data_IF_243147067145
#
_entry.id   IF_243147067145
#
_cell.length_a   1.000
_cell.length_b   1.000
_cell.length_c   1.000
_cell.angle_alpha   90.00
_cell.angle_beta   90.00
_cell.angle_gamma   90.00
#
_symmetry.space_group_name_H-M   'P 1'
#
loop_
_entity.id
_entity.type
_entity.pdbx_description
1 polymer ?
#
# COMPACT_ATOMS: atom_id res chain seq x y z
N UNK A 1 21.80 37.27 2.27
CA UNK A 1 21.77 36.06 3.44
C UNK A 1 21.41 35.42 1.61
N UNK A 2 22.39 34.58 1.14
CA UNK A 2 22.55 33.87 0.48
C UNK A 2 22.30 32.36 0.69
N UNK A 3 21.39 31.74 0.07
CA UNK A 3 20.65 30.23 0.72
C UNK A 3 21.51 29.27 -0.25
N UNK A 4 22.35 28.70 0.59
CA UNK A 4 23.49 27.48 -0.19
C UNK A 4 22.59 26.01 0.10
N UNK A 5 22.06 26.13 -1.44
CA UNK A 5 21.19 25.03 -1.15
C UNK A 5 22.46 24.00 -1.67
N UNK A 6 22.16 23.10 -0.21
CA UNK A 6 23.06 21.99 -0.06
C UNK A 6 22.84 20.78 -0.63
N UNK A 7 22.92 20.64 -1.97
CA UNK A 7 22.24 19.69 -2.47
C UNK A 7 23.85 18.40 -2.69
N UNK A 8 23.28 17.36 -2.08
CA UNK A 8 24.38 15.82 -2.43
C UNK A 8 25.04 15.71 -3.67
N UNK A 9 26.15 15.81 -4.07
CA UNK A 9 26.18 15.50 -5.52
C UNK A 9 25.95 14.06 -6.13
N UNK A 10 25.07 13.82 -6.81
CA UNK A 10 24.12 12.86 -7.51
C UNK A 10 25.36 11.95 -8.33
N UNK A 11 26.08 10.93 -8.37
CA UNK A 11 27.35 10.40 -9.16
C UNK A 11 25.59 10.06 -10.51
N UNK A 12 26.77 9.81 -11.56
CA UNK A 12 26.49 10.61 -12.99
C UNK A 12 25.67 9.12 -13.65
N UNK A 13 25.61 8.56 -14.48
CA UNK A 13 24.93 7.18 -15.20
C UNK A 13 26.42 6.74 -15.83
N UNK A 14 27.16 7.42 -16.11
CA UNK A 14 28.91 6.94 -16.87
C UNK A 14 29.40 6.25 -15.79
N UNK A 15 29.08 6.93 -14.61
CA UNK A 15 30.43 6.48 -13.51
C UNK A 15 29.81 5.59 -12.76
N UNK A 16 28.52 5.43 -12.65
CA UNK A 16 27.88 4.00 -12.14
C UNK A 16 28.08 2.96 -12.90
N UNK A 17 27.89 2.94 -14.61
CA UNK A 17 27.99 2.23 -15.64
C UNK A 17 29.69 1.58 -15.15
N UNK A 18 30.56 2.57 -14.74
CA UNK A 18 31.97 2.11 -14.72
C UNK A 18 32.11 1.33 -12.78
N UNK A 19 31.77 1.59 -11.82
CA UNK A 19 31.95 1.03 -10.92
C UNK A 19 30.83 -0.61 -11.12
N UNK A 20 29.98 -0.81 -11.89
CA UNK A 20 29.29 -1.76 -12.30
C UNK A 20 30.09 -2.60 -12.90
N UNK A 21 30.71 -2.37 -13.63
CA UNK A 21 32.11 -3.21 -14.86
C UNK A 21 33.23 -3.35 -13.60
N UNK A 22 33.71 -2.51 -12.64
CA UNK A 22 34.88 -2.57 -11.91
C UNK A 22 34.41 -3.17 -11.03
N UNK A 23 33.59 -4.00 -10.36
CA UNK A 23 33.03 -4.73 -9.44
C UNK A 23 33.06 -6.35 -9.79
N UNK A 24 33.18 -6.56 -11.24
CA UNK A 24 33.60 -8.09 -11.31
C UNK A 24 35.02 -8.45 -11.65
N UNK A 25 35.35 -8.76 -11.82
CA UNK A 25 37.15 -10.06 -11.40
C UNK A 25 38.04 -9.15 -10.72
N UNK A 26 38.00 -9.90 -9.71
CA UNK A 26 39.15 -9.85 -8.82
C UNK A 26 39.23 -8.77 -7.12
N UNK A 27 37.86 -8.59 -6.63
CA UNK A 27 37.60 -8.06 -5.39
C UNK A 27 37.52 -8.46 -4.20
N UNK A 28 38.67 -8.89 -3.13
CA UNK A 28 38.49 -9.59 -2.22
C UNK A 28 37.42 -9.13 -0.78
N UNK A 29 36.76 -10.15 -0.80
CA UNK A 29 35.47 -10.15 -0.23
C UNK A 29 35.38 -9.28 1.23
N UNK A 30 35.26 -7.97 1.13
CA UNK A 30 35.24 -7.09 2.53
C UNK A 30 35.75 -5.76 2.24
N UNK A 31 36.09 -4.77 1.33
CA UNK A 31 37.02 -3.91 1.50
C UNK A 31 36.54 -2.94 0.06
N UNK A 32 35.04 -2.91 -0.45
CA UNK A 32 34.41 -1.75 -1.15
C UNK A 32 34.71 -0.08 0.30
N UNK A 33 35.78 0.49 -0.76
CA UNK A 33 36.05 1.76 0.25
C UNK A 33 35.05 2.78 0.89
N UNK A 34 34.31 2.88 1.74
CA UNK A 34 33.23 3.68 2.42
C UNK A 34 33.30 4.98 1.60
N UNK A 35 34.53 5.20 1.01
CA UNK A 35 34.59 6.61 -0.05
C UNK A 35 34.02 6.34 -1.38
N UNK A 36 33.69 5.25 -1.93
CA UNK A 36 33.72 5.03 -3.50
C UNK A 36 32.37 5.26 -3.59
N UNK A 37 31.95 6.88 -3.68
CA UNK A 37 30.27 7.02 -3.91
C UNK A 37 29.79 6.45 -5.22
N UNK A 38 30.72 6.60 -6.38
CA UNK A 38 30.45 5.32 -7.20
C UNK A 38 29.76 3.74 -6.91
N UNK A 39 30.55 2.90 -6.15
CA UNK A 39 30.05 1.78 -5.72
C UNK A 39 29.39 2.22 -4.94
N UNK A 40 29.10 2.79 -3.85
CA UNK A 40 27.79 2.93 -2.88
C UNK A 40 26.57 2.73 -3.68
N UNK A 41 26.56 3.84 -4.71
CA UNK A 41 25.23 3.72 -5.25
C UNK A 41 24.93 2.75 -6.69
N UNK A 42 26.06 2.22 -6.80
CA UNK A 42 26.02 0.82 -7.24
C UNK A 42 25.38 -0.29 -6.94
N UNK A 43 26.12 -1.04 -5.81
CA UNK A 43 25.08 -1.40 -4.80
C UNK A 43 23.84 -1.22 -4.15
N UNK A 44 23.57 0.04 -3.95
CA UNK A 44 22.18 0.69 -3.48
C UNK A 44 21.41 0.42 -4.77
N UNK A 45 21.63 0.83 -6.10
CA UNK A 45 21.14 0.36 -7.48
C UNK A 45 20.60 -1.10 -7.53
N UNK A 46 21.54 -1.93 -6.98
CA UNK A 46 21.19 -3.85 -7.14
C UNK A 46 20.24 -3.68 -6.04
N UNK A 47 19.83 -2.94 -5.01
CA UNK A 47 19.07 -3.44 -3.81
C UNK A 47 18.00 -3.24 -3.90
N UNK A 48 18.05 -2.10 -4.10
CA UNK A 48 16.21 -0.88 -5.37
C UNK A 48 16.04 -1.87 -6.00
N UNK A 49 16.72 -2.03 -6.83
CA UNK A 49 16.02 -2.78 -8.56
C UNK A 49 15.45 -4.30 -8.13
N UNK A 50 16.05 -5.14 -7.22
CA UNK A 50 15.92 -6.45 -6.69
C UNK A 50 14.67 -6.46 -6.32
N UNK A 51 13.76 -5.59 -5.25
CA UNK A 51 13.11 -5.28 -4.41
C UNK A 51 12.22 -4.69 -5.75
N UNK A 52 11.98 -3.60 -6.25
CA UNK A 52 11.27 -3.30 -7.79
C UNK A 52 10.89 -4.48 -8.30
N UNK A 53 11.63 -5.16 -9.04
CA UNK A 53 11.66 -6.61 -9.86
C UNK A 53 10.43 -7.20 -9.13
N UNK A 54 10.32 -7.58 -8.07
CA UNK A 54 10.34 -8.23 -6.89
C UNK A 54 8.11 -7.82 -6.91
N UNK A 55 8.72 -6.35 -6.79
CA UNK A 55 7.12 -5.57 -6.60
C UNK A 55 6.69 -5.67 -7.70
N UNK A 56 7.00 -5.50 -8.79
CA UNK A 56 6.33 -5.48 -10.08
C UNK A 56 6.15 -6.65 -11.14
N UNK A 57 6.53 -7.51 -10.54
CA UNK A 57 6.49 -9.07 -10.79
C UNK A 57 4.86 -9.77 -10.36
N UNK A 58 4.55 -8.65 -9.35
CA UNK A 58 3.22 -8.79 -8.07
C UNK A 58 2.35 -8.14 -8.70
N UNK A 59 2.57 -6.62 -9.18
CA UNK A 59 1.48 -5.70 -9.81
C UNK A 59 1.36 -5.62 -11.29
N UNK A 60 1.96 -6.49 -11.87
CA UNK A 60 1.91 -6.87 -13.66
C UNK A 60 0.63 -7.91 -13.37
N UNK A 61 0.93 -8.41 -12.79
CA UNK A 61 -0.33 -9.91 -12.91
C UNK A 61 -2.00 -9.16 -13.07
N UNK A 62 -2.29 -9.19 -14.79
CA UNK A 62 -3.24 -8.95 -15.23
C UNK A 62 -4.72 -8.96 -14.23
N UNK A 63 -4.83 -10.02 -13.83
CA UNK A 63 -6.22 -10.22 -13.36
C UNK A 63 -6.21 -9.68 -11.97
N UNK A 64 -6.89 -8.73 -11.00
CA UNK A 64 -6.65 -8.28 -10.54
C UNK A 64 -7.35 -8.82 -8.93
N UNK A 65 -8.00 -10.52 -9.38
CA UNK A 65 -8.29 -10.95 -8.25
C UNK A 65 -7.12 -12.05 -7.84
N UNK A 66 -6.18 -12.41 -8.83
CA UNK A 66 -5.06 -13.30 -8.95
C UNK A 66 -3.68 -11.92 -8.07
N UNK A 67 -3.54 -11.03 -8.68
CA UNK A 67 -2.89 -10.10 -8.06
C UNK A 67 -3.21 -9.82 -6.83
N UNK A 68 -4.69 -9.40 -6.07
CA UNK A 68 -4.48 -9.45 -4.88
C UNK A 68 -4.34 -10.21 -3.76
N UNK A 69 -4.80 -11.29 -4.65
CA UNK A 69 -4.13 -12.70 -3.84
C UNK A 69 -2.90 -12.77 -3.52
N UNK A 70 -1.60 -12.55 -4.52
CA UNK A 70 -0.30 -12.35 -4.15
C UNK A 70 0.19 -11.41 -3.64
N UNK A 71 -0.45 -9.97 -3.54
CA UNK A 71 -0.12 -9.18 -2.40
C UNK A 71 -0.47 -9.28 -1.08
N UNK A 72 -1.83 -9.72 -1.06
CA UNK A 72 -1.94 -10.23 0.72
C UNK A 72 -1.02 -11.34 0.87
N UNK A 73 -0.52 -12.00 0.10
CA UNK A 73 0.69 -12.88 0.79
C UNK A 73 1.94 -12.70 0.64
N UNK A 74 2.13 -11.69 -0.13
CA UNK A 74 3.70 -10.61 0.19
C UNK A 74 3.52 -9.75 1.34
N UNK A 75 2.01 -9.18 1.20
CA UNK A 75 1.99 -8.77 3.17
C UNK A 75 2.46 -9.54 4.06
N UNK A 76 1.61 -10.52 4.06
CA UNK A 76 1.43 -12.03 5.52
C UNK A 76 2.89 -12.13 5.33
N UNK A 77 4.07 -12.63 4.63
CA UNK A 77 5.29 -12.85 4.53
C UNK A 77 5.91 -11.59 5.00
N UNK A 78 5.69 -10.62 4.62
CA UNK A 78 6.93 -9.71 5.31
C UNK A 78 6.31 -9.40 6.16
N UNK A 79 5.00 -9.50 7.34
CA UNK A 79 4.96 -9.32 8.53
C UNK A 79 5.72 -10.63 9.08
N UNK A 80 5.75 -11.49 9.08
CA UNK A 80 6.48 -12.67 9.43
C UNK A 80 7.64 -12.59 9.41
N UNK A 81 8.30 -11.54 8.69
CA UNK A 81 9.78 -11.46 8.42
C UNK A 81 10.06 -10.06 9.78
N UNK A 82 8.65 -9.39 9.77
CA UNK A 82 9.03 -8.02 10.55
C UNK A 82 7.79 -7.83 11.82
N UNK A 83 7.67 -8.69 12.51
CA UNK A 83 6.05 -8.44 13.38
C UNK A 83 6.36 -7.23 13.95
N UNK A 84 7.02 -6.37 13.84
CA UNK A 84 7.05 -5.09 14.56
C UNK A 84 6.15 -4.05 13.33
N UNK A 85 6.45 -3.91 12.37
CA UNK A 85 5.43 -3.45 11.44
C UNK A 85 3.81 -3.51 11.46
N UNK A 86 3.39 -2.88 12.19
CA UNK A 86 2.09 -3.16 12.77
C UNK A 86 1.16 -2.94 11.13
N UNK A 87 1.55 -1.87 10.43
CA UNK A 87 0.39 -1.62 9.22
C UNK A 87 0.84 -2.26 8.42
N UNK A 88 1.85 -3.17 8.21
CA UNK A 88 1.83 -4.27 7.50
C UNK A 88 1.00 -5.53 7.59
N UNK A 89 0.86 -5.55 9.07
CA UNK A 89 0.16 -6.52 9.59
C UNK A 89 -1.73 -6.38 8.78
N UNK A 90 -1.85 -5.17 9.17
CA UNK A 90 -3.37 -4.16 8.80
C UNK A 90 -3.51 -4.20 7.17
N UNK A 91 -2.32 -3.94 6.94
CA UNK A 91 -2.92 -3.87 5.06
C UNK A 91 -2.81 -5.35 4.62
N UNK A 92 -2.24 -6.17 5.03
CA UNK A 92 -2.68 -7.66 4.58
C UNK A 92 -3.88 -8.12 4.80
N UNK A 93 -4.46 -7.56 6.00
CA UNK A 93 -6.22 -7.74 6.73
C UNK A 93 -6.58 -7.00 5.62
N UNK A 94 -6.62 -6.04 5.67
CA UNK A 94 -7.33 -5.12 4.44
C UNK A 94 -7.24 -5.57 2.90
N UNK A 95 -5.99 -5.88 2.55
CA UNK A 95 -6.39 -6.40 1.36
C UNK A 95 -6.80 -7.80 0.90
N UNK A 96 -6.84 -8.65 2.07
CA UNK A 96 -7.63 -9.95 1.79
C UNK A 96 -9.14 -9.71 1.82
N UNK A 97 -9.73 -8.25 2.85
CA UNK A 97 -11.42 -7.88 2.40
C UNK A 97 -11.40 -7.36 0.97
N UNK A 98 -10.15 -6.54 0.22
CA UNK A 98 -10.38 -6.05 -1.08
C UNK A 98 -10.39 -7.19 -1.75
N UNK A 99 -9.79 -8.32 -1.87
CA UNK A 99 -10.43 -9.49 -2.29
C UNK A 99 -11.43 -10.17 -2.52
N UNK A 100 -12.53 -10.56 -1.36
CA UNK A 100 -13.69 -10.86 -0.79
C UNK A 100 -14.43 -9.65 -2.05
N UNK A 101 -14.84 -8.63 -1.46
CA UNK A 101 -15.02 -7.41 -2.49
C UNK A 101 -14.70 -7.41 -3.86
N UNK A 102 -13.59 -7.76 -4.44
CA UNK A 102 -13.42 -8.11 -5.61
C UNK A 102 -14.37 -8.89 -6.46
N UNK A 103 -14.43 -10.58 -5.61
CA UNK A 103 -14.98 -11.59 -6.08
C UNK A 103 -16.72 -11.10 -6.00
N UNK A 104 -17.16 -10.19 -5.18
CA UNK A 104 -18.75 -9.72 -4.89
C UNK A 104 -18.79 -9.21 -5.85
N UNK A 105 -17.94 -8.03 -6.33
CA UNK A 105 -18.00 -6.70 -7.10
C UNK A 105 -17.82 -7.32 -8.74
N UNK A 106 -17.01 -8.73 -9.10
CA UNK A 106 -17.37 -9.57 -10.28
C UNK A 106 -18.39 -9.72 -10.45
N UNK A 107 -18.86 -11.01 -9.15
CA UNK A 107 -20.05 -12.02 -9.28
C UNK A 107 -21.11 -10.41 -10.06
N UNK A 108 -21.66 -9.76 -9.04
CA UNK A 108 -22.41 -8.69 -9.70
C UNK A 108 -22.75 -7.89 -10.91
N UNK A 109 -21.03 -7.57 -11.24
CA UNK A 109 -21.00 -7.25 -12.95
C UNK A 109 -21.52 -8.33 -13.66
N UNK A 110 -20.71 -9.86 -13.82
CA UNK A 110 -21.12 -10.57 -14.99
C UNK A 110 -22.16 -11.24 -14.32
N UNK A 111 -23.17 -11.06 -13.22
CA UNK A 111 -24.96 -10.98 -13.26
C UNK A 111 -25.43 -9.97 -13.55
N UNK A 112 -25.22 -8.55 -13.89
CA UNK A 112 -26.14 -7.56 -14.07
C UNK A 112 -25.59 -7.21 -15.96
N UNK A 113 -24.78 -8.31 -16.44
CA UNK A 113 -24.73 -8.04 -17.84
C UNK A 113 -25.73 -7.16 -18.81
N UNK A 114 -27.23 -7.79 -18.87
CA UNK A 114 -27.75 -7.44 -19.87
C UNK A 114 -28.93 -6.70 -18.89
N UNK A 115 -29.08 -5.18 -19.67
CA UNK A 115 -30.38 -4.46 -19.36
C UNK A 115 -32.07 -5.03 -20.15
N UNK A 116 -33.18 -5.04 -19.67
CA UNK A 116 -34.39 -5.74 -20.61
C UNK A 116 -34.11 -4.82 -21.71
N UNK A 117 -33.49 -3.43 -22.32
CA UNK A 117 -33.34 -2.86 -23.48
C UNK A 117 -31.97 -3.92 -24.35
N UNK A 118 -31.62 -4.55 -23.58
CA UNK A 118 -29.78 -5.04 -24.41
C UNK A 118 -28.59 -4.13 -24.40
N UNK A 119 -29.16 -3.67 -23.14
CA UNK A 119 -27.84 -2.37 -23.10
C UNK A 119 -27.05 -3.14 -21.61
N UNK A 120 -26.17 -2.61 -21.14
CA UNK A 120 -25.63 -2.93 -20.56
C UNK A 120 -26.52 -2.24 -18.93
N UNK A 121 -27.04 -3.33 -17.98
CA UNK A 121 -27.65 -2.81 -16.97
C UNK A 121 -27.20 -1.55 -16.09
N UNK A 122 -27.86 -0.23 -15.80
CA UNK A 122 -27.31 0.74 -14.85
C UNK A 122 -26.31 -0.12 -13.75
N UNK A 123 -26.51 -0.74 -13.27
CA UNK A 123 -25.92 -1.83 -11.71
C UNK A 123 -23.94 -2.15 -12.28
N UNK A 124 -24.16 -2.57 -13.90
CA UNK A 124 -22.95 -3.18 -14.65
C UNK A 124 -21.97 -2.39 -14.73
N UNK A 125 -22.39 -0.86 -15.12
CA UNK A 125 -20.81 0.32 -15.06
C UNK A 125 -20.43 0.27 -13.33
N UNK A 126 -21.50 0.29 -12.33
CA UNK A 126 -21.53 0.75 -11.07
C UNK A 126 -20.24 -0.62 -10.73
N UNK A 127 -21.08 -1.78 -10.67
CA UNK A 127 -20.01 -3.34 -10.29
C UNK A 127 -18.96 -3.49 -11.20
N UNK A 128 -18.53 -2.64 -12.56
CA UNK A 128 -17.26 -2.91 -13.47
C UNK A 128 -16.39 -1.81 -12.73
N UNK A 129 -16.82 -0.52 -12.19
CA UNK A 129 -15.65 0.77 -11.60
C UNK A 129 -15.54 -0.02 -10.43
N UNK A 130 -16.49 -0.73 -9.49
CA UNK A 130 -16.12 -0.94 -7.99
C UNK A 130 -14.53 -1.80 -8.10
N UNK A 131 -14.99 -2.91 -9.16
CA UNK A 131 -14.27 -4.04 -9.51
C UNK A 131 -12.69 -3.23 -10.24
N UNK A 132 -12.80 -2.61 -10.77
CA UNK A 132 -11.32 -1.72 -11.02
C UNK A 132 -10.64 -0.65 -9.93
N UNK A 133 -11.44 0.11 -9.39
CA UNK A 133 -11.29 0.72 -8.03
C UNK A 133 -10.78 -0.34 -6.95
N UNK A 134 -11.48 -1.22 -6.68
CA UNK A 134 -10.70 -2.22 -5.77
C UNK A 134 -9.32 -2.78 -6.34
N UNK A 135 -9.70 -3.13 -7.74
CA UNK A 135 -8.06 -3.77 -7.94
C UNK A 135 -6.83 -2.77 -7.71
N UNK A 136 -7.00 -1.64 -8.52
CA UNK A 136 -6.43 -0.45 -8.54
C UNK A 136 -5.75 -0.15 -7.37
N UNK A 137 -6.73 0.43 -6.54
CA UNK A 137 -6.16 0.84 -5.43
C UNK A 137 -5.25 0.16 -4.50
N UNK A 138 -5.58 -0.91 -4.15
CA UNK A 138 -4.93 -1.82 -3.80
C UNK A 138 -3.45 -2.27 -4.01
N UNK A 139 -2.97 -2.16 -5.69
CA UNK A 139 -1.97 -2.25 -6.25
C UNK A 139 -0.92 -0.69 -6.12
N UNK A 140 -2.00 0.32 -6.21
CA UNK A 140 -1.52 1.39 -6.11
C UNK A 140 -0.60 1.45 -4.49
N UNK A 141 -1.72 1.14 -3.49
CA UNK A 141 -0.91 1.20 -2.44
C UNK A 141 0.15 0.26 -2.09
N UNK A 142 -0.13 -1.00 -2.77
CA UNK A 142 1.36 -2.27 -2.09
C UNK A 142 2.28 -1.47 -3.54
N UNK A 143 2.42 -0.79 -4.50
CA UNK A 143 3.21 -0.81 -5.01
C UNK A 143 4.47 0.95 -4.46
N UNK A 144 3.43 1.56 -3.68
CA UNK A 144 4.08 2.28 -3.39
C UNK A 144 5.06 2.40 -1.68
N UNK A 145 4.63 1.84 -1.00
CA UNK A 145 4.87 1.58 0.37
C UNK A 145 5.38 -0.10 0.51
N UNK A 146 4.66 -1.38 0.05
CA UNK A 146 5.51 -2.13 -0.17
C UNK A 146 7.15 -2.46 -0.13
N UNK A 147 7.53 -1.90 -1.37
CA UNK A 147 8.88 -1.97 -1.87
C UNK A 147 10.15 -1.30 -0.73
N UNK A 148 9.44 0.10 -0.08
CA UNK A 148 9.99 0.55 1.20
C UNK A 148 10.38 -0.35 1.75
N UNK A 149 8.56 -0.52 2.59
CA UNK A 149 9.06 -1.57 3.66
C UNK A 149 9.65 -2.96 3.90
N UNK A 150 10.09 -3.36 2.55
CA UNK A 150 10.83 -4.81 2.03
C UNK A 150 12.44 -3.90 2.66
N UNK A 151 12.53 -3.40 2.06
CA UNK A 151 13.80 -2.38 2.13
C UNK A 151 14.02 -2.37 3.71
N UNK A 152 13.37 -1.32 4.05
CA UNK A 152 13.66 -1.34 5.42
C UNK A 152 13.67 -2.42 6.13
N UNK A 153 12.65 -3.75 5.78
CA UNK A 153 13.20 -4.94 7.08
C UNK A 153 14.34 -5.53 6.41
N UNK A 154 14.79 -5.27 5.48
CA UNK A 154 15.68 -6.37 4.70
C UNK A 154 17.30 -5.68 5.48
N UNK A 155 17.85 -4.82 5.48
CA UNK A 155 18.51 -3.54 4.73
C UNK A 155 18.78 -2.52 6.18
N UNK A 156 17.78 -2.14 7.19
CA UNK A 156 17.45 -0.98 7.62
C UNK A 156 16.96 0.23 7.12
N UNK A 157 16.47 0.85 7.75
CA UNK A 157 16.12 2.42 7.48
C UNK A 157 17.35 3.59 6.92
N UNK A 158 18.38 3.47 7.71
CA UNK A 158 19.44 4.29 7.68
C UNK A 158 20.40 3.89 6.52
N UNK A 159 20.38 2.30 5.77
CA UNK A 159 20.95 2.03 4.85
C UNK A 159 19.65 2.58 3.50
N UNK A 160 18.71 2.38 3.59
CA UNK A 160 17.52 3.12 2.63
C UNK A 160 17.44 4.44 2.87
N UNK A 161 18.12 5.33 3.48
CA UNK A 161 18.35 6.86 3.49
C UNK A 161 19.48 7.22 2.69
N UNK A 162 20.83 6.47 3.11
CA UNK A 162 22.02 6.42 2.17
C UNK A 162 21.34 5.88 0.80
N UNK A 163 20.86 5.26 0.37
CA UNK A 163 21.01 4.73 -0.77
C UNK A 163 19.81 5.37 -1.72
N UNK A 164 19.00 5.86 -1.22
CA UNK A 164 18.13 6.94 -1.83
C UNK A 164 18.25 8.10 -1.99
N UNK A 165 19.44 8.65 -1.01
CA UNK A 165 19.98 9.77 -1.78
C UNK A 165 21.33 9.69 -2.72
N UNK A 166 21.79 8.70 -2.24
CA UNK A 166 22.88 8.09 -3.53
C UNK A 166 22.18 7.84 -4.93
N UNK A 167 20.89 7.96 -5.00
CA UNK A 167 20.60 7.32 -6.52
C UNK A 167 19.22 8.57 -6.80
N UNK A 168 19.82 9.62 -5.66
CA UNK A 168 18.74 10.79 -6.23
C UNK A 168 17.03 10.50 -6.06
N UNK A 169 17.10 9.75 -4.95
CA UNK A 169 14.98 9.03 -4.66
C UNK A 169 14.94 9.61 -3.74
N UNK A 170 13.84 10.23 -3.77
CA UNK A 170 13.17 11.14 -2.46
C UNK A 170 12.26 9.84 -1.78
N UNK A 171 12.27 9.85 -0.19
CA UNK A 171 11.75 9.16 0.55
C UNK A 171 10.59 10.32 0.90
N UNK A 172 9.19 9.97 0.40
CA UNK A 172 7.96 10.55 1.30
C UNK A 172 8.16 10.96 2.28
N UNK A 173 7.92 12.45 2.66
CA UNK A 173 8.29 12.54 4.46
C UNK A 173 7.21 11.52 5.13
N UNK A 174 6.17 11.37 4.95
CA UNK A 174 5.33 10.38 6.12
C UNK A 174 6.24 9.09 6.04
N UNK A 175 6.81 8.42 4.92
CA UNK A 175 7.04 7.79 5.00
C UNK A 175 8.42 7.04 6.02
N UNK A 176 9.18 8.62 5.33
CA UNK A 176 10.00 8.79 6.06
C UNK A 176 10.31 9.05 7.89
N UNK A 177 9.07 9.86 8.28
CA UNK A 177 8.10 10.02 10.05
C UNK A 177 7.98 8.22 10.41
N UNK A 178 7.61 7.60 9.40
CA UNK A 178 7.02 6.18 9.74
C UNK A 178 8.23 5.25 10.06
N UNK A 179 9.54 5.23 9.41
CA UNK A 179 9.96 4.73 9.20
C UNK A 179 11.43 4.88 10.45
N UNK A 180 11.42 5.90 11.19
CA UNK A 180 12.04 6.85 12.01
C UNK A 180 11.19 6.44 13.63
N UNK A 181 10.14 6.45 13.43
CA UNK A 181 9.09 5.95 14.90
C UNK A 181 9.53 4.60 14.60
N UNK A 182 9.73 3.25 13.61
CA UNK A 182 9.80 2.32 13.72
C UNK A 182 11.40 1.64 14.60
N UNK A 183 11.93 2.25 13.70
CA UNK A 183 13.56 2.23 14.54
C UNK A 183 13.48 2.62 15.95
N UNK A 184 12.55 3.48 16.14
CA UNK A 184 12.49 3.96 17.47
C UNK A 184 11.86 3.15 18.22
N UNK A 185 11.25 2.13 18.11
CA UNK A 185 10.36 1.23 18.70
C UNK A 185 8.83 2.18 18.87
N UNK A 186 8.77 3.29 18.54
CA UNK A 186 6.93 3.84 18.59
C UNK A 186 6.29 3.45 17.46
N UNK A 187 5.95 2.17 17.41
CA UNK A 187 5.13 1.34 16.59
C UNK A 187 3.74 1.84 16.16
N UNK A 188 3.24 2.98 17.00
CA UNK A 188 1.99 3.40 16.62
C UNK A 188 2.36 4.45 15.86
N UNK A 189 3.24 5.50 16.27
CA UNK A 189 3.66 6.73 15.07
C UNK A 189 4.41 5.81 13.82
N UNK A 190 4.73 5.07 13.85
CA UNK A 190 4.92 4.27 13.03
C UNK A 190 3.36 3.55 12.01
N UNK A 191 2.40 3.12 12.18
CA UNK A 191 1.42 2.86 11.67
C UNK A 191 0.60 4.18 11.61
N UNK A 192 0.68 5.07 12.49
CA UNK A 192 -0.06 6.42 11.74
C UNK A 192 0.50 6.83 10.74
N UNK A 193 1.82 6.87 10.73
CA UNK A 193 2.15 7.71 9.78
C UNK A 193 2.07 7.33 8.12
N UNK A 194 2.15 5.82 8.26
CA UNK A 194 1.68 5.03 6.68
C UNK A 194 0.48 5.27 6.59
N UNK A 195 -0.69 5.26 7.64
CA UNK A 195 -1.78 4.96 6.65
C UNK A 195 -2.10 6.78 7.01
N UNK A 196 -1.78 7.21 7.35
CA UNK A 196 -1.60 8.73 6.80
C UNK A 196 -1.50 9.14 5.11
N UNK A 197 -0.11 8.70 5.10
CA UNK A 197 0.44 8.80 3.81
C UNK A 197 -0.13 7.71 2.75
N UNK A 198 -0.89 7.00 3.06
CA UNK A 198 -1.58 5.70 2.49
C UNK A 198 -2.78 6.38 1.90
N UNK A 199 -3.50 7.29 3.04
CA UNK A 199 -4.87 8.18 2.94
C UNK A 199 -4.73 9.49 2.10
N UNK A 200 -3.72 10.39 2.67
CA UNK A 200 -3.74 11.38 2.14
C UNK A 200 -3.18 11.40 0.55
N UNK A 201 -2.19 10.75 0.33
CA UNK A 201 -0.94 10.90 -0.80
C UNK A 201 -1.98 9.69 -1.93
N UNK A 202 -1.79 8.41 -1.28
CA UNK A 202 -1.92 7.45 -2.56
C UNK A 202 -3.71 7.10 -2.88
N UNK A 203 -4.51 7.40 -1.66
CA UNK A 203 -5.94 7.02 -1.95
C UNK A 203 -6.57 8.10 -2.78
N UNK A 204 -6.46 9.61 -2.87
CA UNK A 204 -7.17 10.52 -3.07
C UNK A 204 -7.48 9.94 -4.67
N UNK A 205 -6.52 10.14 -5.40
CA UNK A 205 -6.52 10.20 -7.08
C UNK A 205 -7.36 8.82 -7.52
N UNK A 206 -7.47 8.06 -6.62
CA UNK A 206 -8.55 6.95 -7.11
C UNK A 206 -9.93 7.45 -6.51
N UNK A 207 -10.23 7.80 -5.59
CA UNK A 207 -11.41 8.50 -5.37
C UNK A 207 -11.78 9.26 -6.64
N UNK A 208 -10.95 10.34 -7.45
CA UNK A 208 -11.30 11.65 -8.19
C UNK A 208 -11.90 10.60 -9.16
N UNK A 209 -11.52 9.63 -9.90
CA UNK A 209 -11.58 8.74 -10.73
C UNK A 209 -12.42 8.25 -11.05
N UNK A 210 -12.53 7.46 -9.83
CA UNK A 210 -13.84 6.84 -9.59
C UNK A 210 -15.22 7.29 -8.91
N UNK A 211 -15.08 8.97 -8.98
CA UNK A 211 -16.27 9.96 -8.20
C UNK A 211 -17.27 9.34 -8.01
N UNK A 212 -18.15 8.97 -9.47
CA UNK A 212 -19.40 8.83 -9.47
C UNK A 212 -20.30 7.78 -9.17
N UNK A 213 -19.09 6.89 -8.83
CA UNK A 213 -19.32 5.36 -8.19
C UNK A 213 -19.31 5.22 -6.93
N UNK A 214 -18.21 5.73 -6.28
CA UNK A 214 -18.06 6.28 -5.10
C UNK A 214 -19.44 7.02 -4.65
N UNK A 215 -20.00 7.77 -4.71
CA UNK A 215 -21.06 9.00 -4.74
C UNK A 215 -22.55 7.91 -4.86
N UNK A 216 -22.50 6.95 -5.66
CA UNK A 216 -23.65 6.38 -6.02
C UNK A 216 -23.83 5.62 -4.56
N UNK A 217 -22.70 5.06 -4.16
CA UNK A 217 -22.49 3.96 -3.39
C UNK A 217 -22.43 4.78 -1.83
N UNK A 218 -22.24 5.26 -1.32
CA UNK A 218 -22.34 6.74 -0.62
C UNK A 218 -23.92 6.82 -0.31
N UNK A 219 -24.60 7.20 -1.66
CA UNK A 219 -26.14 7.71 -1.53
C UNK A 219 -27.30 6.61 -1.35
N UNK A 220 -26.68 5.02 -2.01
CA UNK A 220 -27.86 4.11 -1.86
C UNK A 220 -26.96 2.86 -0.46
N UNK A 221 -25.59 3.47 0.25
CA UNK A 221 -25.24 2.96 1.44
C UNK A 221 -26.31 3.59 2.78
N UNK A 222 -27.22 4.18 2.71
CA UNK A 222 -28.22 4.81 3.66
C UNK A 222 -29.80 3.58 2.82
N UNK A 223 -29.83 3.76 1.80
CA UNK A 223 -30.61 2.55 1.71
C UNK A 223 -30.74 1.31 2.39
N UNK A 224 -29.08 0.88 1.97
CA UNK A 224 -28.94 -1.07 1.71
C UNK A 224 -28.89 -1.09 3.88
N UNK A 225 -28.41 -0.14 4.28
CA UNK A 225 -28.40 0.22 5.70
C UNK A 225 -29.51 -0.24 6.43
N UNK A 226 -30.66 0.32 5.97
CA UNK A 226 -32.08 0.23 6.56
C UNK A 226 -32.46 -1.23 5.93
N UNK A 227 -32.32 -1.43 5.01
CA UNK A 227 -32.82 -2.75 4.70
C UNK A 227 -32.47 -4.54 6.46
N UNK A 228 -33.66 -4.65 6.38
CA UNK A 228 -34.04 -5.63 7.35
C UNK A 228 -33.37 -6.78 7.36
N UNK A 229 -32.98 -7.13 6.54
CA UNK A 229 -31.70 -8.35 6.92
C UNK A 229 -30.50 -8.21 7.10
N UNK A 230 -30.13 -6.64 6.93
CA UNK A 230 -28.31 -6.07 6.70
C UNK A 230 -28.00 -5.16 8.28
N UNK A 231 -29.06 -5.72 9.11
CA UNK A 231 -28.56 -5.01 10.37
C UNK A 231 -27.67 -3.76 10.94
N UNK A 232 -28.14 -3.05 10.17
CA UNK A 232 -27.12 -1.41 9.50
C UNK A 232 -26.19 -1.64 9.46
N UNK A 233 -25.63 -2.65 9.02
CA UNK A 233 -24.14 -2.33 8.36
C UNK A 233 -23.82 -1.27 6.94
N UNK A 234 -23.28 -1.06 7.18
CA UNK A 234 -22.34 -0.11 5.77
C UNK A 234 -21.84 -0.83 4.83
N UNK A 235 -22.00 -0.37 3.39
CA UNK A 235 -21.36 -1.18 2.70
C UNK A 235 -20.02 -1.37 2.85
N UNK A 236 -19.19 -0.82 3.33
CA UNK A 236 -17.64 -0.16 2.97
C UNK A 236 -17.04 -0.38 4.61
N UNK A 237 -18.16 -1.12 5.59
CA UNK A 237 -17.42 -1.47 6.90
C UNK A 237 -16.72 -2.88 6.68
N UNK A 238 -15.04 -2.77 7.02
CA UNK A 238 -14.49 -3.72 6.89
C UNK A 238 -14.53 -4.71 8.71
N UNK A 239 -14.50 -6.02 8.01
CA UNK A 239 -14.14 -6.60 9.79
C UNK A 239 -12.36 -6.45 9.40
N UNK A 240 -11.72 -6.77 10.33
CA UNK A 240 -10.29 -7.10 10.64
C UNK A 240 -10.25 -8.39 11.22
N UNK A 241 -9.79 -9.15 9.63
CA UNK A 241 -9.98 -10.90 9.60
C UNK A 241 -9.63 -10.96 7.98
N UNK A 242 -9.58 -12.28 8.05
CA UNK A 242 -8.59 -13.00 6.93
C UNK A 242 -9.61 -13.55 5.96
N UNK A 243 -10.92 -13.96 6.53
CA UNK A 243 -12.19 -14.35 6.56
C UNK A 243 -13.09 -13.60 5.82
N UNK A 244 -13.73 -13.97 4.74
CA UNK A 244 -15.07 -13.18 4.02
C UNK A 244 -16.00 -13.37 5.08
N UNK A 245 -16.79 -12.15 5.02
CA UNK A 245 -18.18 -12.35 5.65
C UNK A 245 -18.27 -12.16 7.20
N UNK A 246 -16.75 -12.27 7.23
CA UNK A 246 -16.51 -12.20 8.68
C UNK A 246 -17.24 -11.28 9.72
N UNK A 247 -17.49 -11.61 10.96
CA UNK A 247 -18.72 -10.73 11.79
C UNK A 247 -18.28 -9.48 12.53
N UNK A 248 -19.07 -8.57 13.29
CA UNK A 248 -19.00 -7.53 13.85
C UNK A 248 -17.52 -6.62 12.86
N UNK A 249 -17.63 -6.23 11.78
CA UNK A 249 -17.00 -4.84 10.68
C UNK A 249 -16.84 -3.88 11.91
N UNK A 250 -15.47 -3.29 11.25
CA UNK A 250 -15.42 -1.59 12.03
C UNK A 250 -16.51 -0.96 11.41
N UNK A 251 -17.10 -0.57 11.59
CA UNK A 251 -18.80 0.89 11.20
C UNK A 251 -17.44 1.66 10.76
N UNK A 252 -18.20 2.33 9.55
CA UNK A 252 -17.71 3.85 9.16
C UNK A 252 -18.76 4.65 9.08
N UNK A 253 -19.14 5.28 9.71
CA UNK A 253 -20.32 6.15 9.96
C UNK A 253 -19.92 7.57 9.24
N UNK A 254 -19.24 7.82 7.88
CA UNK A 254 -18.50 9.16 7.31
C UNK A 254 -18.98 8.87 5.71
N UNK A 255 -18.90 10.05 5.12
CA UNK A 255 -18.90 9.73 4.07
C UNK A 255 -17.41 9.14 3.40
N UNK A 256 -17.21 8.46 2.48
CA UNK A 256 -15.75 7.58 2.65
C UNK A 256 -15.23 8.56 1.40
N UNK A 257 -15.38 9.25 0.49
CA UNK A 257 -14.89 10.57 0.00
C UNK A 257 -14.04 11.53 1.02
N UNK A 258 -14.57 11.90 2.05
CA UNK A 258 -13.86 12.66 3.22
C UNK A 258 -12.33 11.83 3.48
N UNK A 259 -11.36 12.02 2.95
CA UNK A 259 -9.94 12.26 3.47
C UNK A 259 -9.55 11.97 4.68
N UNK A 260 -9.84 13.05 5.75
CA UNK A 260 -9.67 12.93 7.49
C UNK A 260 -10.57 12.03 7.50
N UNK A 261 -11.67 11.39 7.07
CA UNK A 261 -12.38 10.36 8.27
C UNK A 261 -11.97 9.45 7.39
N UNK A 262 -11.79 8.88 6.21
CA UNK A 262 -10.68 7.87 6.25
C UNK A 262 -9.35 7.46 7.35
N UNK A 263 -8.74 8.58 7.93
CA UNK A 263 -7.70 8.29 8.37
C UNK A 263 -8.51 7.79 9.46
N UNK A 264 -9.28 8.76 10.12
CA UNK A 264 -10.27 8.58 11.36
C UNK A 264 -10.70 6.92 11.30
N UNK A 265 -10.77 6.39 10.04
CA UNK A 265 -11.77 5.19 9.97
C UNK A 265 -10.02 3.89 10.00
N UNK A 266 -9.36 3.98 9.27
CA UNK A 266 -7.53 3.43 9.71
C UNK A 266 -7.84 3.67 11.08
N UNK A 267 -7.60 4.46 11.53
CA UNK A 267 -7.15 4.37 13.09
C UNK A 267 -7.99 3.34 13.56
N UNK A 268 -9.19 3.44 13.30
CA UNK A 268 -10.26 2.69 14.22
C UNK A 268 -10.01 0.98 13.70
N UNK A 269 -9.76 0.73 12.38
CA UNK A 269 -9.38 -0.35 12.16
C UNK A 269 -7.98 -0.77 12.64
N UNK A 270 -7.26 -0.11 13.15
CA UNK A 270 -5.32 -0.52 13.30
C UNK A 270 -5.91 -0.75 15.44
N UNK A 271 -7.19 0.08 15.76
CA UNK A 271 -7.26 -0.22 17.23
C UNK A 271 -7.65 -1.54 17.15
N UNK A 272 -8.66 -1.70 16.82
CA UNK A 272 -9.20 -2.99 16.28
C UNK A 272 -8.35 -4.37 16.32
N UNK A 273 -7.70 -4.04 15.57
CA UNK A 273 -6.37 -5.25 15.27
C UNK A 273 -5.88 -4.95 16.59
N UNK A 274 -5.69 -4.27 17.12
CA UNK A 274 -4.39 -3.94 18.41
C UNK A 274 -5.49 -4.63 19.60
N UNK A 275 -6.46 -4.58 19.61
CA UNK A 275 -7.07 -5.09 20.62
C UNK A 275 -7.33 -6.35 20.54
N UNK A 276 -7.10 -7.52 19.07
CA UNK A 276 -7.06 -9.13 18.72
C UNK A 276 -5.93 -9.19 19.32
N UNK A 277 -5.13 -8.23 18.96
CA UNK A 277 -3.56 -9.42 18.44
C UNK A 277 -2.87 -8.87 20.12
N UNK A 278 -4.11 -8.31 21.17
CA UNK A 278 -2.95 -8.07 22.68
C UNK A 278 -2.46 -7.20 22.88
N UNK A 279 -1.64 -6.34 21.24
CA UNK A 279 -0.73 -5.32 21.63
C UNK A 279 -0.31 -4.16 22.56
N UNK A 280 0.84 -4.04 22.57
CA UNK A 280 0.64 -2.74 23.48
C UNK A 280 1.95 -1.81 22.67
N UNK A 281 1.28 -0.81 22.78
CA UNK A 281 1.77 0.18 21.86
C UNK A 281 2.94 0.68 22.64
#
# INVERSE_FOLDING_TARGET
MTSQSNQQPTVSASELKRAEAGAEKDAAPGNVSETCQACIAADCKKKIEEIEKKTKSITDIQDPIERNKAITAAYKNLFAENPQNRWIKLASIVSSQVGCSLNDAKSWRDGLQYGADGGPAFGYEIASNMYDALGEGNRNIFQSIYPMAVYQARYGYEDMKKCYAALGKQIPKRVNEAFESLESGNLKDAADALGNYEQREIVPPLYEKYNGTFSVVEAGNSVYKNLPWNSGKNIYDIPVSYNCGAPNPVPFNSPISNTNRRVDYYQSLMQRLTDIEKWKW
#
